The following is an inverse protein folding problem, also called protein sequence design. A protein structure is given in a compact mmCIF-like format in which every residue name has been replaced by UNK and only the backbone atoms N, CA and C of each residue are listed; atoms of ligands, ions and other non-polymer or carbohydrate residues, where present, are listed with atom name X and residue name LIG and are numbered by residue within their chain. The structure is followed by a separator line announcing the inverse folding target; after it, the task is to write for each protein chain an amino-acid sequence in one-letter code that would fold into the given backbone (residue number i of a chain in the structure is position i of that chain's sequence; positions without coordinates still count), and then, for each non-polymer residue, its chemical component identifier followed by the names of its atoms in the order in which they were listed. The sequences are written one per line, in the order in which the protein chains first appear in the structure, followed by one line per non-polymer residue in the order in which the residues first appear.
data_IF_873561196421
#
_entry.id   IF_873561196421
#
_cell.length_a   1.000
_cell.length_b   1.000
_cell.length_c   1.000
_cell.angle_alpha   90.00
_cell.angle_beta   90.00
_cell.angle_gamma   90.00
#
_symmetry.space_group_name_H-M   'P 1'
#
loop_
_entity.id
_entity.type
_entity.pdbx_description
1 polymer ?
#
# COMPACT_ATOMS: atom_id res chain seq x y z
N UNK A 1 0.67 7.79 20.98
CA UNK A 1 0.32 8.59 20.11
C UNK A 1 0.48 7.78 19.09
N UNK A 2 -0.33 7.14 18.02
CA UNK A 2 -0.23 5.94 17.01
C UNK A 2 0.47 6.17 15.49
N UNK A 3 0.83 5.36 15.18
CA UNK A 3 1.90 5.77 13.43
C UNK A 3 0.57 6.47 12.76
N UNK A 4 1.03 7.60 12.05
CA UNK A 4 0.52 8.47 11.19
C UNK A 4 0.76 7.77 9.99
N UNK A 5 -0.04 8.23 8.84
CA UNK A 5 0.17 8.18 7.18
C UNK A 5 2.12 8.42 6.83
N UNK A 6 1.93 10.04 7.14
CA UNK A 6 3.30 10.66 6.95
C UNK A 6 4.44 9.45 7.61
N UNK A 7 4.67 8.72 8.69
CA UNK A 7 5.44 7.86 8.98
C UNK A 7 5.74 6.90 8.22
N UNK A 8 4.62 6.13 7.87
CA UNK A 8 4.47 4.87 7.12
C UNK A 8 4.96 5.40 5.37
N UNK A 9 4.62 6.36 5.21
CA UNK A 9 4.94 6.46 3.47
C UNK A 9 6.08 7.41 3.55
N UNK A 10 7.03 7.71 4.67
CA UNK A 10 8.62 8.25 4.63
C UNK A 10 9.07 7.33 4.89
N UNK A 11 9.04 6.12 5.79
CA UNK A 11 9.52 4.74 6.34
C UNK A 11 9.68 3.71 4.94
N UNK A 12 8.72 3.76 4.04
CA UNK A 12 8.74 2.91 2.88
C UNK A 12 9.61 3.96 1.54
N UNK A 13 9.16 4.95 1.35
CA UNK A 13 9.84 6.04 0.43
C UNK A 13 11.01 6.02 0.66
N UNK A 14 11.66 5.80 2.10
CA UNK A 14 13.24 6.16 2.46
C UNK A 14 13.65 4.75 2.41
N UNK A 15 13.63 3.42 2.32
CA UNK A 15 13.96 1.97 2.20
C UNK A 15 13.95 0.97 0.87
N UNK A 16 12.79 1.62 0.39
CA UNK A 16 12.04 1.20 -1.04
C UNK A 16 12.24 1.92 -2.44
N UNK A 17 12.42 3.16 -2.17
CA UNK A 17 12.19 4.12 -3.24
C UNK A 17 11.23 3.72 -4.25
N UNK A 18 9.99 3.61 -3.85
CA UNK A 18 8.76 3.22 -5.13
C UNK A 18 8.77 4.04 -5.98
N UNK A 19 8.52 3.88 -7.26
CA UNK A 19 8.12 4.99 -8.30
C UNK A 19 6.73 5.29 -8.26
N UNK A 20 5.86 4.85 -7.72
CA UNK A 20 4.47 4.64 -6.92
C UNK A 20 4.12 4.27 -5.77
N UNK A 21 3.64 4.67 -4.60
CA UNK A 21 2.91 4.53 -3.08
C UNK A 21 1.66 5.23 -2.80
N UNK A 22 0.63 4.24 -3.05
CA UNK A 22 0.03 4.60 -2.47
C UNK A 22 -0.68 4.06 -1.11
N UNK A 23 -1.13 4.63 -0.38
CA UNK A 23 -1.53 4.39 0.74
C UNK A 23 -2.93 4.21 1.08
N UNK A 24 -3.78 3.65 1.45
CA UNK A 24 -5.71 3.80 1.96
C UNK A 24 -5.72 2.99 3.26
N UNK A 25 -7.03 3.08 3.69
CA UNK A 25 -7.07 2.76 5.00
C UNK A 25 -8.59 1.47 4.32
N UNK A 26 -8.71 0.91 4.47
CA UNK A 26 -9.93 -0.24 4.19
C UNK A 26 -11.19 0.09 5.71
N UNK A 27 -11.80 1.10 5.80
CA UNK A 27 -13.05 1.42 6.55
C UNK A 27 -14.53 1.11 5.68
N UNK A 28 -14.87 0.82 6.50
CA UNK A 28 -16.50 0.09 6.33
C UNK A 28 -17.37 0.93 5.41
N UNK A 29 -17.53 0.96 3.96
CA UNK A 29 -19.03 1.48 3.63
C UNK A 29 -18.93 1.99 2.33
N UNK A 30 -18.00 2.71 1.70
CA UNK A 30 -18.01 3.79 0.52
C UNK A 30 -17.38 2.59 -0.55
N UNK A 31 -17.91 2.72 -2.20
CA UNK A 31 -17.25 2.39 -3.11
C UNK A 31 -16.31 2.84 -3.75
N UNK A 32 -15.16 3.27 -4.09
CA UNK A 32 -14.39 4.09 -4.89
C UNK A 32 -13.20 3.87 -4.62
N UNK A 33 -12.22 3.44 -5.41
CA UNK A 33 -10.41 3.89 -5.41
C UNK A 33 -10.29 4.54 -6.18
N UNK A 34 -10.12 5.46 -5.69
CA UNK A 34 -10.31 7.15 -6.30
C UNK A 34 -8.60 7.13 -6.43
N UNK A 35 -8.22 7.78 -8.08
CA UNK A 35 -6.77 7.99 -8.80
C UNK A 35 -6.37 8.71 -7.57
N UNK A 36 -6.45 9.65 -6.50
CA UNK A 36 -5.53 10.49 -5.92
C UNK A 36 -6.42 10.50 -4.04
N UNK A 37 -6.31 9.02 -3.50
CA UNK A 37 -6.75 8.40 -2.14
C UNK A 37 -6.26 8.80 -1.19
N UNK A 38 -6.90 10.40 -0.62
CA UNK A 38 -5.99 10.82 0.77
C UNK A 38 -6.77 9.71 1.86
N UNK A 39 -5.67 9.70 2.53
CA UNK A 39 -5.55 8.17 3.23
C UNK A 39 -6.74 8.71 5.08
N UNK A 40 -7.84 7.98 4.40
CA UNK A 40 -9.07 8.29 5.83
C UNK A 40 -8.59 7.06 6.65
N UNK A 41 -8.05 7.46 7.82
CA UNK A 41 -8.13 6.60 9.29
C UNK A 41 -9.88 6.97 9.37
N UNK A 42 -10.08 5.15 9.13
CA UNK A 42 -11.31 4.66 9.55
C UNK A 42 -10.97 3.72 10.96
N UNK A 43 -10.21 4.21 12.09
CA UNK A 43 -9.99 3.36 13.34
C UNK A 43 -11.34 4.19 14.20
N UNK A 44 -12.54 3.21 14.84
CA UNK A 44 -13.19 3.58 15.06
C UNK A 44 -12.76 3.14 16.60
N UNK A 45 -11.92 4.31 17.43
CA UNK A 45 -11.56 4.21 18.45
C UNK A 45 -10.03 3.47 18.70
N UNK A 46 -9.42 2.81 17.48
CA UNK A 46 -8.49 1.70 17.77
C UNK A 46 -7.23 1.83 16.78
N UNK A 47 -6.89 2.83 15.90
CA UNK A 47 -5.78 3.62 15.36
C UNK A 47 -4.89 2.85 14.15
N UNK A 48 -5.11 1.94 13.79
CA UNK A 48 -3.96 1.17 13.21
C UNK A 48 -4.23 0.45 12.58
N UNK A 49 -5.30 0.60 11.26
CA UNK A 49 -5.26 -0.92 9.77
C UNK A 49 -5.17 -0.13 8.72
N UNK A 50 -3.83 -0.42 8.19
CA UNK A 50 -3.20 -0.15 7.04
C UNK A 50 -3.06 -0.85 5.80
N UNK A 51 -3.75 -0.15 4.43
CA UNK A 51 -3.42 -1.05 3.47
C UNK A 51 -2.86 0.03 2.21
N UNK A 52 -2.13 -1.26 1.90
CA UNK A 52 -0.67 -0.33 1.22
C UNK A 52 -0.39 -0.92 -0.72
N UNK A 53 -0.39 -0.33 -1.18
CA UNK A 53 0.31 -0.10 -2.97
C UNK A 53 1.27 0.57 -2.97
N UNK A 54 2.00 -0.43 -3.29
CA UNK A 54 3.75 0.06 -3.43
C UNK A 54 4.32 -0.75 -4.64
N UNK A 55 4.54 0.07 -5.55
CA UNK A 55 5.60 -0.06 -6.66
C UNK A 55 6.70 0.25 -6.94
N UNK A 56 7.30 -0.27 -6.99
CA UNK A 56 8.82 -0.40 -6.86
C UNK A 56 9.64 -1.84 -8.46
N UNK A 57 10.48 -1.20 -8.85
CA UNK A 57 11.64 -1.76 -9.57
C UNK A 57 12.15 -2.78 -8.82
N UNK A 58 12.42 -2.69 -7.43
CA UNK A 58 13.15 -3.67 -6.40
C UNK A 58 12.34 -5.04 -6.53
N UNK A 59 10.78 -4.76 -6.93
CA UNK A 59 10.33 -6.11 -6.89
C UNK A 59 10.41 -7.13 -8.23
N UNK A 60 11.29 -6.63 -8.93
CA UNK A 60 11.63 -7.40 -10.31
C UNK A 60 12.38 -8.40 -10.19
N UNK A 61 11.82 -9.37 -10.38
CA UNK A 61 12.17 -10.80 -10.09
C UNK A 61 12.30 -11.70 -8.69
N UNK A 62 11.55 -10.74 -7.75
CA UNK A 62 11.06 -11.31 -6.71
C UNK A 62 9.50 -11.98 -6.59
N UNK A 63 9.81 -13.10 -5.71
CA UNK A 63 8.36 -13.44 -5.42
C UNK A 63 7.74 -13.06 -4.43
N UNK A 64 6.07 -12.88 -5.18
CA UNK A 64 5.31 -12.31 -3.69
C UNK A 64 5.38 -12.59 -2.47
N UNK A 65 5.90 -13.28 -1.88
CA UNK A 65 6.22 -13.22 -0.32
C UNK A 65 7.36 -12.04 -0.04
N UNK A 66 8.68 -12.37 -1.07
CA UNK A 66 9.71 -11.58 -0.72
C UNK A 66 9.67 -10.37 -0.59
N UNK A 67 8.89 -9.65 -1.52
CA UNK A 67 8.21 -8.39 -1.95
C UNK A 67 7.55 -8.09 -0.41
N UNK A 68 6.66 -8.49 -0.10
CA UNK A 68 5.84 -8.18 1.27
C UNK A 68 7.10 -8.33 2.73
N UNK A 69 7.66 -9.35 2.28
CA UNK A 69 8.93 -9.47 3.62
C UNK A 69 9.98 -7.81 3.13
N UNK A 70 10.11 -7.42 2.81
CA UNK A 70 10.54 -6.37 2.31
C UNK A 70 10.19 -4.85 2.65
N UNK A 71 8.63 -5.11 2.26
CA UNK A 71 7.49 -4.25 2.85
C UNK A 71 7.48 -4.43 4.36
N UNK A 72 7.49 -5.40 4.87
CA UNK A 72 7.24 -5.53 6.23
C UNK A 72 8.51 -5.17 7.22
N UNK A 73 9.25 -5.36 6.46
CA UNK A 73 10.95 -5.24 7.28
C UNK A 73 11.13 -3.53 7.02
N UNK A 74 10.95 -2.86 6.06
CA UNK A 74 10.85 -1.32 5.97
C UNK A 74 9.89 -0.91 7.08
N UNK A 75 8.81 -1.26 7.82
CA UNK A 75 7.76 -1.23 8.98
C UNK A 75 7.85 -1.73 9.54
N UNK A 76 8.75 -2.46 10.52
CA UNK A 76 9.34 -3.00 11.75
C UNK A 76 8.89 -2.38 12.54
N UNK A 77 9.32 -1.15 12.43
CA UNK A 77 8.93 0.35 14.07
C UNK A 77 7.81 -0.32 14.09
N UNK A 78 7.07 0.39 12.83
CA UNK A 78 5.62 0.92 12.92
C UNK A 78 4.72 -0.06 13.28
N UNK A 79 5.39 -1.37 12.62
CA UNK A 79 4.38 -2.62 13.05
C UNK A 79 3.95 -3.15 14.47
N UNK A 80 5.38 -2.29 15.12
CA UNK A 80 4.81 -2.64 16.78
C UNK A 80 3.53 -1.56 17.06
N UNK A 81 3.21 -0.74 16.70
CA UNK A 81 1.78 0.08 16.44
C UNK A 81 0.47 0.18 15.88
N UNK A 82 1.10 -0.36 14.76
CA UNK A 82 -0.05 -0.87 13.46
C UNK A 82 -0.69 -2.48 13.60
N UNK A 83 -2.02 -2.34 14.36
CA UNK A 83 -2.65 -3.10 14.44
C UNK A 83 -2.48 -4.15 13.39
N UNK A 84 -3.20 -3.61 12.37
CA UNK A 84 -2.75 -4.72 10.83
C UNK A 84 -2.77 -3.98 9.63
N UNK A 85 -1.45 -4.06 8.87
CA UNK A 85 -1.26 -4.00 7.76
C UNK A 85 -1.35 -4.79 6.12
N UNK A 86 -1.99 -4.57 5.63
CA UNK A 86 -2.81 -5.35 4.34
C UNK A 86 -1.79 -4.85 2.96
N UNK A 87 -0.70 -5.37 2.30
CA UNK A 87 -0.34 -5.26 1.23
C UNK A 87 -0.93 -5.63 0.01
N UNK A 88 -1.85 -4.45 -0.59
CA UNK A 88 -3.09 -4.97 -1.02
C UNK A 88 -2.12 -5.13 -2.58
N UNK A 89 -1.23 -4.62 -3.54
CA UNK A 89 -0.38 -4.76 -4.39
C UNK A 89 0.36 -4.27 -4.33
N UNK A 90 1.61 -5.13 -4.63
CA UNK A 90 3.21 -5.29 -4.77
C UNK A 90 3.85 -5.30 -5.95
N UNK A 91 3.53 -4.40 -6.94
CA UNK A 91 4.22 -4.90 -7.93
C UNK A 91 5.23 -4.21 -8.59
N UNK A 92 5.70 -4.56 -10.06
CA UNK A 92 6.51 -3.92 -10.91
C UNK A 92 5.87 -2.37 -11.50
N UNK A 93 6.85 -1.53 -11.74
CA UNK A 93 6.28 -0.68 -12.49
C UNK A 93 5.50 -1.31 -13.60
N UNK A 94 5.75 -2.07 -13.98
CA UNK A 94 5.53 -2.43 -15.69
C UNK A 94 4.41 -2.86 -15.74
N UNK A 95 3.78 -4.12 -14.30
CA UNK A 95 3.15 -4.93 -13.83
C UNK A 95 1.83 -3.84 -13.91
N UNK A 96 2.10 -2.75 -13.42
CA UNK A 96 0.91 -1.57 -12.87
C UNK A 96 0.45 -0.72 -13.87
N UNK A 97 1.35 -0.69 -15.04
CA UNK A 97 0.86 -0.06 -16.30
C UNK A 97 -0.28 -1.32 -17.20
N UNK A 98 0.37 -2.67 -17.03
CA UNK A 98 -0.84 -3.61 -17.76
C UNK A 98 -1.60 -3.97 -16.92
N UNK A 99 -1.79 -3.80 -15.85
CA UNK A 99 -3.18 -4.13 -14.76
C UNK A 99 -3.83 -2.85 -14.59
N UNK A 100 -3.38 -1.82 -14.79
CA UNK A 100 -4.08 -0.57 -14.98
C UNK A 100 -4.84 -0.46 -15.98
N UNK A 101 -4.18 -0.51 -17.51
CA UNK A 101 -4.99 -1.31 -18.69
C UNK A 101 -6.46 -2.24 -18.89
N UNK A 102 -5.87 -3.24 -18.20
CA UNK A 102 -6.62 -4.81 -17.91
C UNK A 102 -7.89 -4.25 -16.93
N UNK A 103 -7.88 -3.77 -16.45
CA UNK A 103 -8.85 -3.15 -15.30
C UNK A 103 -10.07 -1.63 -16.09
N UNK A 104 -9.27 -1.16 -16.72
CA UNK A 104 -10.23 -0.49 -17.44
C UNK A 104 -10.59 -0.73 -18.10
N UNK A 105 -10.53 -1.88 -19.09
CA UNK A 105 -10.86 -2.69 -20.28
C UNK A 105 -12.14 -3.42 -19.60
N UNK A 106 -11.88 -3.80 -18.33
CA UNK A 106 -13.06 -4.56 -17.89
C UNK A 106 -14.29 -3.78 -17.37
N UNK A 107 -14.24 -2.52 -16.84
CA UNK A 107 -14.98 -1.70 -16.62
C UNK A 107 -16.27 -1.41 -17.30
N UNK A 108 -15.85 -1.80 -19.21
CA UNK A 108 -16.44 -1.20 -20.02
C UNK A 108 -17.51 -2.18 -20.93
N UNK A 109 -17.56 -3.20 -19.88
CA UNK A 109 -18.49 -4.80 -20.88
C UNK A 109 -19.49 -4.90 -19.59
#
# INVERSE_FOLDING_TARGET
MGVTKEQVESSLTSKLNPSHLGCGVVGMGLQGWGEDEEVIDDSGGCGAKFSIVIVAEQFEGKRLLERHRMVNGALVEEMKEIHALSITKAVTPEQWKQQQESEKSQAAA
#
